data_IF_178201602963
#
_entry.id   IF_178201602963
#
_cell.length_a   1.000
_cell.length_b   1.000
_cell.length_c   1.000
_cell.angle_alpha   90.00
_cell.angle_beta   90.00
_cell.angle_gamma   90.00
#
_symmetry.space_group_name_H-M   'P 1'
#
loop_
_entity.id
_entity.type
_entity.pdbx_description
1 polymer ?
#
# COMPACT_ATOMS: atom_id res chain seq x y z
N UNK A 1 -21.98 -7.44 2.96
CA UNK A 1 -21.24 -5.41 3.72
C UNK A 1 -19.80 -5.77 3.39
N UNK A 2 -19.77 -4.65 2.92
CA UNK A 2 -17.93 -4.72 1.86
C UNK A 2 -17.59 -3.46 3.05
N UNK A 3 -16.25 -3.67 3.30
CA UNK A 3 -15.25 -2.51 3.70
C UNK A 3 -14.15 -1.88 1.97
N UNK A 4 -14.06 -0.61 2.33
CA UNK A 4 -13.09 0.01 1.25
C UNK A 4 -11.50 -0.15 2.17
N UNK A 5 -11.06 -0.92 1.68
CA UNK A 5 -9.41 -0.54 1.64
C UNK A 5 -8.68 0.35 0.95
N UNK A 6 -8.03 1.48 1.90
CA UNK A 6 -7.01 2.17 0.89
C UNK A 6 -4.98 1.50 1.06
N UNK A 7 -5.02 0.78 -0.50
CA UNK A 7 -3.45 0.22 -0.16
C UNK A 7 -2.80 0.81 -1.06
N UNK A 8 -1.29 1.02 -0.49
CA UNK A 8 -0.29 1.02 -1.07
C UNK A 8 0.60 -0.03 -1.77
N UNK A 9 0.95 0.08 -2.47
CA UNK A 9 1.81 -0.84 -3.79
C UNK A 9 2.95 -0.29 -4.11
N UNK A 10 3.67 -1.24 -3.62
CA UNK A 10 4.98 -0.53 -4.19
C UNK A 10 5.17 -1.24 -6.03
N UNK A 11 6.24 -0.08 -6.86
CA UNK A 11 6.20 0.05 -8.16
C UNK A 11 6.70 -1.60 -8.39
N UNK A 12 7.38 -2.33 -7.35
CA UNK A 12 8.39 -3.40 -8.04
C UNK A 12 7.55 -4.31 -7.75
N UNK A 13 6.49 -4.34 -7.34
CA UNK A 13 4.76 -5.75 -7.08
C UNK A 13 4.46 -5.31 -8.94
N UNK A 14 4.75 -4.51 -9.67
CA UNK A 14 4.04 -4.19 -11.08
C UNK A 14 4.48 -4.40 -11.79
N UNK A 15 6.10 -3.93 -11.72
CA UNK A 15 7.18 -4.17 -13.27
C UNK A 15 7.76 -5.51 -13.22
N UNK A 16 7.80 -6.25 -12.41
CA UNK A 16 8.24 -7.84 -12.62
C UNK A 16 7.27 -8.28 -13.01
N UNK A 17 6.20 -8.10 -12.86
CA UNK A 17 4.74 -9.16 -13.99
C UNK A 17 4.48 -10.09 -12.76
N UNK A 18 4.48 -10.24 -11.59
CA UNK A 18 4.59 -11.22 -10.68
C UNK A 18 2.54 -11.22 -10.66
N UNK A 19 1.76 -9.66 -11.08
CA UNK A 19 0.53 -10.08 -10.86
C UNK A 19 0.27 -9.21 -12.18
N UNK A 20 -0.87 -9.44 -13.00
CA UNK A 20 -1.77 -8.72 -13.78
C UNK A 20 -1.33 -7.01 -13.44
N UNK A 21 -1.36 -5.98 -14.00
CA UNK A 21 -1.75 -5.09 -13.52
C UNK A 21 -3.39 -4.76 -12.88
N UNK A 22 -3.48 -3.80 -12.00
CA UNK A 22 -4.74 -3.46 -11.46
C UNK A 22 -5.78 -2.75 -12.67
N UNK A 23 -6.71 -3.01 -12.95
CA UNK A 23 -7.78 -2.14 -12.97
C UNK A 23 -9.10 -1.98 -12.42
N UNK A 24 -9.82 -1.14 -12.57
CA UNK A 24 -10.91 -0.97 -12.00
C UNK A 24 -12.39 -1.13 -13.00
N UNK A 25 -12.75 -2.26 -11.82
CA UNK A 25 -13.94 -3.17 -12.33
C UNK A 25 -13.06 -4.08 -12.15
N UNK A 26 -12.35 -4.69 -11.95
CA UNK A 26 -11.69 -6.19 -11.87
C UNK A 26 -10.84 -6.24 -10.47
N UNK A 27 -11.19 -8.34 -10.42
CA UNK A 27 -10.50 -8.05 -8.94
C UNK A 27 -9.10 -8.10 -8.90
N UNK A 28 -8.69 -8.41 -7.92
CA UNK A 28 -7.13 -8.03 -7.36
C UNK A 28 -7.22 -8.78 -5.96
N UNK A 29 -5.91 -9.22 -6.11
CA UNK A 29 -5.18 -9.84 -4.82
C UNK A 29 -3.84 -9.42 -4.66
N UNK A 30 -3.79 -9.26 -3.11
CA UNK A 30 -2.43 -8.95 -2.51
C UNK A 30 -2.39 -9.73 -0.76
N UNK A 31 -1.29 -9.52 -0.60
CA UNK A 31 -0.88 -10.20 1.33
C UNK A 31 -0.96 -8.77 1.30
N UNK A 32 -1.46 -8.19 2.98
CA UNK A 32 -1.46 -6.88 3.28
C UNK A 32 -0.16 -6.79 4.65
N UNK A 33 0.16 -5.81 4.77
CA UNK A 33 0.56 -5.29 6.02
C UNK A 33 -0.02 -3.75 6.45
N UNK A 34 0.28 -3.67 8.00
CA UNK A 34 -0.47 -2.64 8.46
C UNK A 34 0.80 -1.58 8.85
N UNK A 35 0.81 -0.73 9.07
CA UNK A 35 1.86 0.32 9.77
C UNK A 35 0.38 1.17 10.69
N UNK A 36 0.63 1.63 11.87
CA UNK A 36 0.35 2.30 12.47
C UNK A 36 0.64 3.75 12.61
N UNK A 37 1.09 4.19 11.23
CA UNK A 37 1.87 5.67 11.00
C UNK A 37 0.83 7.08 10.62
N UNK A 38 1.19 8.03 10.96
CA UNK A 38 0.53 9.09 10.24
C UNK A 38 0.91 9.28 9.34
N UNK A 39 0.41 9.31 7.94
CA UNK A 39 1.13 9.35 6.78
C UNK A 39 -0.29 9.56 5.80
N UNK A 40 0.13 10.43 4.51
CA UNK A 40 -0.61 11.13 3.29
C UNK A 40 -1.88 10.15 2.80
N UNK A 41 -1.22 8.92 3.11
CA UNK A 41 -2.11 7.68 2.65
C UNK A 41 -2.73 6.94 4.01
N UNK A 42 -2.85 7.32 5.28
CA UNK A 42 -2.79 6.80 6.90
C UNK A 42 -4.63 6.43 6.41
N UNK A 43 -5.60 5.50 6.62
CA UNK A 43 -6.89 5.31 6.56
C UNK A 43 -6.73 4.91 8.27
N UNK A 44 -8.77 4.76 8.04
CA UNK A 44 -9.23 3.84 9.12
C UNK A 44 -8.80 2.26 8.93
N UNK A 45 -8.62 1.64 9.66
CA UNK A 45 -8.45 0.20 9.46
C UNK A 45 -9.91 -0.66 9.35
N UNK A 46 -10.31 -1.58 8.88
CA UNK A 46 -11.54 -1.92 9.01
C UNK A 46 -12.13 -1.99 10.38
N UNK A 47 -13.51 -1.59 10.72
CA UNK A 47 -13.89 -1.84 11.62
C UNK A 47 -14.30 -3.01 13.04
N UNK A 48 -14.01 -3.27 13.82
CA UNK A 48 -13.87 -4.26 14.75
C UNK A 48 -13.03 -5.14 14.86
N UNK A 49 -11.71 -4.50 14.70
CA UNK A 49 -9.99 -5.24 14.49
C UNK A 49 -10.14 -5.94 16.00
N UNK A 50 -9.47 -7.30 15.42
CA UNK A 50 -9.07 -8.61 16.21
C UNK A 50 -7.56 -8.55 16.22
N UNK A 51 -6.56 -9.11 17.16
CA UNK A 51 -5.86 -8.97 16.92
C UNK A 51 -4.75 -10.02 17.01
N UNK A 52 -4.37 -11.03 16.70
CA UNK A 52 -4.00 -12.12 16.67
C UNK A 52 -2.48 -12.10 16.92
N UNK A 53 -2.30 -12.52 18.41
CA UNK A 53 -0.39 -12.21 18.73
C UNK A 53 0.51 -13.35 17.94
N UNK A 54 -0.06 -14.72 17.91
CA UNK A 54 0.76 -15.45 17.52
C UNK A 54 1.44 -15.05 16.00
N UNK A 55 0.09 -15.02 15.16
CA UNK A 55 0.85 -14.42 13.86
C UNK A 55 0.98 -12.64 13.51
N UNK A 56 1.14 -12.14 14.48
CA UNK A 56 1.56 -10.78 14.67
C UNK A 56 0.58 -10.23 13.47
N UNK A 57 -1.15 -10.05 13.69
CA UNK A 57 -1.67 -10.19 12.65
C UNK A 57 -3.05 -9.23 12.97
N UNK A 58 -3.70 -7.92 12.49
CA UNK A 58 -5.06 -7.49 11.92
C UNK A 58 -6.23 -8.34 11.60
N UNK A 59 -6.90 -8.59 11.97
CA UNK A 59 -8.15 -9.58 11.06
C UNK A 59 -9.49 -8.42 11.21
N UNK A 60 -9.87 -8.52 10.34
CA UNK A 60 -11.53 -7.85 10.21
C UNK A 60 -12.23 -8.24 9.19
N UNK A 61 -13.60 -8.83 8.81
CA UNK A 61 -14.09 -9.48 7.58
C UNK A 61 -13.83 -9.92 6.97
N UNK A 62 -13.51 -9.54 6.03
CA UNK A 62 -12.17 -10.41 4.74
C UNK A 62 -10.77 -9.82 4.59
N UNK A 63 -10.67 -9.24 5.77
CA UNK A 63 -9.33 -8.86 5.52
C UNK A 63 -8.38 -9.46 7.00
N UNK A 64 -6.76 -9.76 6.01
CA UNK A 64 -6.16 -10.31 7.45
C UNK A 64 -4.86 -9.56 6.78
N UNK A 65 -3.92 -8.72 7.99
CA UNK A 65 -3.04 -7.80 7.71
C UNK A 65 -1.85 -7.94 8.57
N UNK A 66 -0.77 -7.91 8.46
CA UNK A 66 0.73 -8.09 9.18
C UNK A 66 0.58 -6.69 9.93
N UNK A 67 1.33 -6.81 10.84
CA UNK A 67 1.04 -5.77 11.54
C UNK A 67 2.73 -5.40 12.08
N UNK A 68 3.01 -4.31 10.87
CA UNK A 68 4.35 -4.51 10.93
C UNK A 68 5.09 -3.65 12.23
N UNK A 69 4.58 -2.90 12.71
CA UNK A 69 5.14 -2.40 14.00
C UNK A 69 3.75 -2.30 15.13
N UNK A 70 3.45 -3.36 15.01
CA UNK A 70 2.82 -3.56 16.07
C UNK A 70 3.55 -3.35 17.79
N UNK A 71 2.57 -3.00 18.64
CA UNK A 71 3.26 -2.54 20.00
C UNK A 71 3.01 -3.73 21.03
N UNK A 72 3.98 -3.68 21.92
CA UNK A 72 3.35 -4.72 22.89
C UNK A 72 1.82 -5.11 23.61
N UNK A 73 1.86 -3.72 23.16
CA UNK A 73 0.05 -3.72 23.96
C UNK A 73 -1.08 -3.51 23.01
N UNK A 74 -1.42 -3.76 22.26
CA UNK A 74 -2.30 -3.61 20.73
C UNK A 74 -3.37 -3.40 21.23
N UNK A 75 -3.94 -3.84 22.18
CA UNK A 75 -5.72 -4.41 22.67
C UNK A 75 -6.14 -2.99 23.20
N UNK A 76 -5.46 -2.23 23.50
CA UNK A 76 -5.65 -0.80 24.15
C UNK A 76 -5.70 0.43 22.59
N UNK A 77 -5.01 -0.15 21.77
CA UNK A 77 -5.55 0.82 20.40
C UNK A 77 -6.75 -0.08 19.58
N UNK A 78 -7.11 -1.20 20.06
CA UNK A 78 -8.26 -1.71 18.97
C UNK A 78 -9.52 -1.56 19.55
N UNK A 79 -9.30 -0.75 21.28
CA UNK A 79 -10.82 -0.19 21.95
C UNK A 79 -11.46 1.21 20.57
N UNK A 80 -10.62 1.54 19.69
CA UNK A 80 -11.47 2.66 18.82
C UNK A 80 -10.90 2.35 17.28
N UNK A 81 -10.91 3.82 16.75
CA UNK A 81 -10.47 3.27 15.35
C UNK A 81 -9.03 3.23 14.78
N UNK A 82 -8.82 2.36 14.98
CA UNK A 82 -6.94 2.30 14.64
C UNK A 82 -6.52 2.90 12.99
N UNK A 83 -5.84 3.50 13.16
CA UNK A 83 -5.42 4.16 11.84
C UNK A 83 -4.10 4.11 11.53
N UNK A 84 -3.78 3.78 9.94
CA UNK A 84 -2.59 3.69 9.56
C UNK A 84 -2.54 3.36 8.02
N UNK A 85 -1.71 3.04 7.56
CA UNK A 85 -1.01 2.52 6.10
C UNK A 85 -1.12 1.21 5.92
N UNK A 86 -1.99 0.45 5.09
CA UNK A 86 -2.03 -0.79 4.32
C UNK A 86 -0.61 -1.03 3.18
N UNK A 87 0.12 -1.71 3.33
CA UNK A 87 1.12 -1.27 2.22
C UNK A 87 0.28 -3.29 1.66
N UNK A 88 0.38 -3.49 0.28
CA UNK A 88 0.04 -4.59 -0.56
C UNK A 88 1.37 -5.08 -1.18
N UNK A 89 1.70 -6.12 -1.00
CA UNK A 89 2.92 -6.85 -1.97
C UNK A 89 2.06 -8.49 -1.97
N UNK A 90 3.10 -8.72 -3.56
CA UNK A 90 2.74 -9.82 -3.82
C UNK A 90 4.04 -10.95 -3.65
N UNK A 91 5.33 -10.29 -4.09
CA UNK A 91 6.59 -10.59 -3.65
C UNK A 91 7.45 -10.18 -3.10
N UNK A 92 7.98 -11.14 -1.83
CA UNK A 92 8.77 -9.84 -0.68
C UNK A 92 8.08 -9.34 -0.07
N UNK A 93 9.22 -7.87 0.21
CA UNK A 93 8.22 -7.23 1.63
C UNK A 93 9.10 -7.97 2.73
N UNK A 94 8.55 -6.71 4.40
CA UNK A 94 7.65 -7.36 5.15
C UNK A 94 6.86 -8.36 5.82
N UNK A 95 6.26 -8.64 4.94
CA UNK A 95 4.97 -9.11 5.33
C UNK A 95 4.95 -10.71 5.10
N UNK A 96 4.96 -11.89 5.92
CA UNK A 96 5.49 -13.22 6.07
C UNK A 96 4.46 -14.03 4.94
N UNK A 97 4.71 -14.57 4.48
CA UNK A 97 4.21 -15.49 3.20
C UNK A 97 3.08 -16.22 3.84
N UNK A 98 2.92 -16.85 5.34
CA UNK A 98 1.80 -17.35 5.60
C UNK A 98 0.19 -16.29 5.57
N UNK A 99 0.93 -14.76 5.22
CA UNK A 99 -0.72 -14.15 5.22
C UNK A 99 -1.07 -14.53 4.43
N UNK A 100 -2.49 -14.72 4.15
CA UNK A 100 -3.37 -15.22 3.25
C UNK A 100 -3.58 -13.76 2.19
N UNK A 101 -3.32 -14.52 1.02
CA UNK A 101 -4.17 -13.03 -0.28
C UNK A 101 -5.46 -12.43 0.32
N UNK A 102 -5.60 -11.15 0.76
CA UNK A 102 -6.57 -10.14 0.38
C UNK A 102 -7.01 -10.10 -1.13
N UNK A 103 -8.64 -10.67 -1.05
CA UNK A 103 -8.87 -11.17 -2.38
C UNK A 103 -10.47 -9.28 -2.69
N UNK A 104 -10.24 -8.22 -3.78
CA UNK A 104 -11.46 -7.37 -3.67
C UNK A 104 -11.35 -6.89 -5.19
N UNK A 105 -12.32 -6.64 -4.97
CA UNK A 105 -12.87 -5.67 -6.05
C UNK A 105 -12.18 -3.72 -6.22
N UNK A 106 -11.57 -4.04 -7.25
CA UNK A 106 -10.74 -2.86 -7.49
C UNK A 106 -11.60 -1.48 -7.96
N UNK A 107 -11.95 -0.57 -7.41
CA UNK A 107 -12.97 0.48 -7.12
C UNK A 107 -12.21 1.99 -7.71
N UNK A 108 -10.42 2.01 -7.23
CA UNK A 108 -10.20 2.93 -7.86
C UNK A 108 -8.69 3.05 -7.55
N UNK A 109 -7.84 3.33 -8.59
CA UNK A 109 -6.81 3.76 -8.57
C UNK A 109 -5.90 5.27 -9.25
N UNK A 110 -4.82 5.13 -8.41
CA UNK A 110 -4.10 6.14 -8.05
C UNK A 110 -2.56 6.02 -8.14
N UNK A 111 -2.18 6.48 -9.55
CA UNK A 111 -0.47 6.34 -9.69
C UNK A 111 0.05 7.32 -8.73
N UNK A 112 1.42 7.04 -7.57
CA UNK A 112 1.72 8.03 -7.06
C UNK A 112 3.36 8.23 -7.50
N UNK A 113 3.46 9.19 -8.02
CA UNK A 113 4.89 9.80 -8.31
C UNK A 113 5.30 10.92 -7.35
N UNK A 114 6.42 11.14 -7.47
CA UNK A 114 7.09 11.70 -6.86
C UNK A 114 8.50 12.52 -7.16
N UNK A 115 8.86 13.67 -6.65
CA UNK A 115 10.02 14.36 -7.66
C UNK A 115 11.18 14.08 -6.65
N UNK A 116 12.44 13.87 -7.24
CA UNK A 116 14.01 13.26 -6.47
C UNK A 116 14.52 14.70 -7.15
N UNK A 117 15.95 14.76 -6.20
CA UNK A 117 16.80 15.98 -6.50
C UNK A 117 18.02 14.91 -6.17
N UNK A 118 18.82 15.51 -7.03
CA UNK A 118 20.83 15.29 -6.58
C UNK A 118 21.05 15.79 -5.24
N UNK A 119 21.47 15.35 -4.27
CA UNK A 119 22.15 15.60 -3.39
C UNK A 119 23.43 15.35 -2.98
N UNK A 120 24.40 16.03 -3.11
CA UNK A 120 25.85 15.48 -3.04
C UNK A 120 26.04 14.81 -2.02
N UNK A 121 27.17 13.71 -2.76
CA UNK A 121 27.45 12.53 -2.09
C UNK A 121 26.35 11.41 -1.03
N UNK A 122 24.78 11.66 -1.50
CA UNK A 122 23.80 10.88 -0.81
C UNK A 122 23.55 10.67 -2.18
N UNK A 123 23.40 11.02 -3.20
CA UNK A 123 22.81 10.27 -4.65
C UNK A 123 21.34 10.99 -4.57
N UNK A 124 20.15 10.09 -5.43
CA UNK A 124 19.12 10.88 -5.71
C UNK A 124 18.10 10.46 -4.41
N UNK A 125 17.76 11.67 -3.71
CA UNK A 125 16.78 11.29 -2.95
C UNK A 125 15.35 12.47 -3.08
N UNK A 126 14.15 12.18 -2.37
CA UNK A 126 13.47 13.03 -2.35
C UNK A 126 12.72 13.92 -2.15
N UNK A 127 12.03 15.08 -2.99
CA UNK A 127 11.85 16.02 -2.49
C UNK A 127 10.61 16.07 -1.41
N UNK A 128 10.24 16.22 -0.29
CA UNK A 128 9.42 16.51 0.42
C UNK A 128 8.47 16.96 0.09
N UNK A 129 6.87 16.61 0.53
CA UNK A 129 5.66 17.09 -0.18
C UNK A 129 5.48 17.04 -1.76
N UNK A 130 6.90 16.76 -2.32
CA UNK A 130 6.22 16.14 -3.72
C UNK A 130 5.76 15.44 -4.54
N UNK A 131 4.92 14.39 -3.55
CA UNK A 131 4.09 13.38 -3.60
C UNK A 131 2.64 13.60 -4.22
N UNK A 132 2.60 13.30 -5.48
CA UNK A 132 1.25 13.35 -5.98
C UNK A 132 0.27 12.32 -6.87
N UNK A 133 -0.95 12.76 -6.62
CA UNK A 133 -1.88 11.30 -6.72
C UNK A 133 -2.38 11.38 -8.46
N UNK A 134 -1.92 10.63 -9.36
CA UNK A 134 -2.68 10.62 -10.45
C UNK A 134 -4.19 9.44 -10.64
N UNK A 135 -4.95 9.54 -10.67
CA UNK A 135 -6.15 9.17 -10.77
C UNK A 135 -6.09 8.15 -12.44
N UNK A 136 -6.16 6.81 -12.88
CA UNK A 136 -6.08 6.27 -13.90
C UNK A 136 -7.28 5.10 -13.71
N UNK A 137 -7.32 4.17 -14.53
CA UNK A 137 -8.75 3.12 -15.17
C UNK A 137 -8.02 2.05 -14.61
N UNK A 138 -6.83 2.28 -15.55
CA UNK A 138 -6.17 1.06 -15.43
C UNK A 138 -4.67 1.50 -14.50
N UNK A 139 -3.90 0.32 -14.33
CA UNK A 139 -1.90 0.51 -13.82
C UNK A 139 -1.37 0.38 -15.01
N UNK A 140 -0.29 0.92 -15.22
CA UNK A 140 0.78 0.66 -16.11
C UNK A 140 1.92 -0.62 -15.97
N UNK A 141 1.94 -1.24 -16.99
CA UNK A 141 2.41 -2.74 -16.61
C UNK A 141 4.02 -1.69 -16.40
N UNK A 142 4.70 -0.68 -16.63
CA UNK A 142 6.13 -0.20 -16.58
C UNK A 142 5.48 1.22 -15.98
N UNK A 143 6.34 1.78 -14.88
CA UNK A 143 6.48 2.89 -14.50
C UNK A 143 7.14 3.87 -14.92
N UNK A 144 6.93 4.74 -15.02
CA UNK A 144 7.50 6.34 -15.27
C UNK A 144 8.86 6.65 -14.53
N UNK A 145 9.75 5.90 -15.18
CA UNK A 145 10.95 6.30 -14.19
C UNK A 145 11.70 7.59 -14.77
N UNK A 146 11.55 8.17 -15.87
CA UNK A 146 12.21 9.17 -16.18
C UNK A 146 13.71 8.99 -16.42
N UNK A 147 14.81 9.64 -16.83
CA UNK A 147 16.06 10.07 -17.38
C UNK A 147 16.81 10.73 -16.10
N UNK A 148 17.18 9.96 -15.11
CA UNK A 148 18.07 10.91 -14.20
C UNK A 148 19.42 11.23 -14.82
N UNK A 149 19.38 12.66 -14.93
CA UNK A 149 20.59 13.91 -14.95
C UNK A 149 20.49 14.99 -14.18
N UNK A 150 21.98 14.38 -13.86
CA UNK A 150 22.45 15.87 -12.89
C UNK A 150 22.15 16.94 -13.02
N UNK A 151 22.26 18.09 -12.15
CA UNK A 151 21.83 19.11 -12.01
C UNK A 151 20.57 19.31 -12.11
N UNK A 152 19.47 18.29 -12.81
CA UNK A 152 17.87 18.32 -12.37
C UNK A 152 17.01 17.26 -11.47
N UNK A 153 15.65 18.17 -11.43
CA UNK A 153 15.05 17.36 -10.91
C UNK A 153 14.03 16.80 -11.35
N UNK A 154 13.89 15.34 -11.14
CA UNK A 154 12.99 14.09 -12.18
C UNK A 154 11.87 13.66 -11.39
N UNK A 155 11.06 13.64 -11.90
CA UNK A 155 9.37 12.83 -11.45
C UNK A 155 9.20 11.46 -11.96
N UNK A 156 9.09 10.84 -10.96
CA UNK A 156 9.28 9.41 -11.06
C UNK A 156 7.85 8.83 -10.01
N UNK A 157 6.64 8.01 -11.34
CA UNK A 157 6.13 7.19 -10.41
C UNK A 157 6.91 6.02 -9.82
N UNK A 158 6.09 5.96 -8.44
CA UNK A 158 6.95 5.44 -7.55
C UNK A 158 6.02 4.06 -6.82
N UNK A 159 4.79 4.22 -7.27
CA UNK A 159 3.89 3.12 -7.10
C UNK A 159 2.08 3.19 -7.80
N UNK A 160 1.37 2.27 -6.65
CA UNK A 160 0.20 2.89 -6.75
C UNK A 160 -0.86 2.93 -5.02
N UNK A 161 -1.95 4.07 -5.42
CA UNK A 161 -2.91 3.66 -4.40
C UNK A 161 -4.22 2.94 -4.76
N UNK A 162 -4.75 2.13 -4.16
CA UNK A 162 -5.46 1.13 -5.07
C UNK A 162 -6.87 1.55 -3.71
N UNK A 163 -7.84 1.64 -4.38
CA UNK A 163 -9.18 1.38 -3.39
C UNK A 163 -9.69 0.10 -3.91
N UNK A 164 -9.48 -0.92 -2.70
CA UNK A 164 -10.35 -2.51 -3.19
C UNK A 164 -11.69 -2.70 -2.05
N UNK A 165 -12.49 -2.81 -2.94
CA UNK A 165 -13.96 -3.02 -2.08
C UNK A 165 -13.42 -4.97 -1.73
N UNK A 166 -13.47 -5.47 -0.40
CA UNK A 166 -13.63 -6.46 0.12
C UNK A 166 -14.61 -7.17 0.71
N UNK A 167 -14.91 -8.18 0.07
CA UNK A 167 -16.44 -8.62 1.03
C UNK A 167 -15.86 -9.17 2.45
N UNK A 168 -16.93 -8.47 3.75
CA UNK A 168 -17.19 -9.02 4.72
C UNK A 168 -17.55 -10.54 4.69
N UNK A 169 -17.01 -11.50 4.79
CA UNK A 169 -17.43 -12.92 5.41
C UNK A 169 -18.16 -13.30 6.65
#
# INVERSE_FOLDING_TARGET
>A
MVDVLIVDIDNLDIEDGAAPPPVVGLKAAWKLSFRSVDELYAGPFPRNPTWVPECRTLKSGGTVAYWMNAPQDPDGLLTGDIRGVLSGTLLGGSTPNAIPLTIGLVIGIKIRSQTYQEVEGQGWEPIEGSDILRAVTRSPRWFNRGEMRSGYTHRMDVGLVLNIAVDRR
#
